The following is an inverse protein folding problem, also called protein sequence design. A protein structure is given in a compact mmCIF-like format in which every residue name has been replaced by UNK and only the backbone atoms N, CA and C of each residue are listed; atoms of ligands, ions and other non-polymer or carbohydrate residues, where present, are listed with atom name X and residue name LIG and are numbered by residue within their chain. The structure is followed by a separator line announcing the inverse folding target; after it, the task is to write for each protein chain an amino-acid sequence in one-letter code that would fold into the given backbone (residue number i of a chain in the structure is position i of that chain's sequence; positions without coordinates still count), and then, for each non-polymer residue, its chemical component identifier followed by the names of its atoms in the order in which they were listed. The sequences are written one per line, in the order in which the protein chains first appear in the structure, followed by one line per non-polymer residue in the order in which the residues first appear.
data_IF_675245275968
#
_entry.id   IF_675245275968
#
_cell.length_a   1.000
_cell.length_b   1.000
_cell.length_c   1.000
_cell.angle_alpha   90.00
_cell.angle_beta   90.00
_cell.angle_gamma   90.00
#
_symmetry.space_group_name_H-M   'P 1'
#
loop_
_entity.id
_entity.type
_entity.pdbx_description
1 polymer ?
#
# COMPACT_ATOMS: atom_id res chain seq x y z
N UNK A 1 -26.62 -21.99 -3.70
CA UNK A 1 -25.37 -21.16 -3.84
C UNK A 1 -25.53 -19.63 -3.57
N UNK A 2 -24.84 -19.03 -2.40
CA UNK A 2 -25.18 -18.11 -2.65
C UNK A 2 -23.72 -17.33 -2.22
N UNK A 3 -22.70 -16.63 -3.57
CA UNK A 3 -21.36 -16.32 -3.08
C UNK A 3 -21.55 -15.05 -2.81
N UNK A 4 -21.51 -14.89 -1.13
CA UNK A 4 -21.47 -13.60 -0.43
C UNK A 4 -20.37 -13.31 -0.15
N UNK A 5 -20.58 -11.87 -1.09
CA UNK A 5 -19.43 -10.71 -0.47
C UNK A 5 -18.08 -10.66 -0.28
N UNK A 6 -17.09 -11.50 -1.52
CA UNK A 6 -15.91 -11.03 -1.43
C UNK A 6 -16.59 -9.41 -1.38
N UNK A 7 -14.89 -8.90 -1.15
CA UNK A 7 -13.95 -7.13 -1.36
C UNK A 7 -14.18 -6.33 -0.24
N UNK A 8 -14.14 -6.48 0.93
CA UNK A 8 -13.96 -5.07 1.76
C UNK A 8 -12.98 -5.41 2.94
N UNK A 9 -11.75 -6.39 2.63
CA UNK A 9 -10.90 -6.96 3.52
C UNK A 9 -9.32 -6.40 3.08
N UNK A 10 -9.75 -5.02 2.35
CA UNK A 10 -8.25 -4.45 1.55
C UNK A 10 -8.75 -3.15 1.97
N UNK A 11 -7.51 -2.46 3.08
CA UNK A 11 -7.59 -0.77 2.82
C UNK A 11 -6.95 0.00 2.26
N UNK A 12 -6.93 0.70 1.53
CA UNK A 12 -6.17 1.60 0.61
C UNK A 12 -5.90 3.21 1.40
N UNK A 13 -4.63 3.26 1.90
CA UNK A 13 -3.92 4.60 2.72
C UNK A 13 -3.60 5.66 1.07
N UNK A 14 -4.30 6.72 0.78
CA UNK A 14 -3.80 7.49 -0.51
C UNK A 14 -2.56 8.37 0.12
N UNK A 15 -1.90 8.61 -1.16
CA UNK A 15 -0.89 10.10 -0.76
C UNK A 15 -1.01 11.42 -0.63
N UNK A 16 -0.19 12.34 0.08
CA UNK A 16 -0.69 13.35 0.50
C UNK A 16 -0.85 14.22 -0.71
N UNK A 17 -1.40 15.25 -0.77
CA UNK A 17 -2.24 16.00 -1.86
C UNK A 17 -3.61 15.13 -2.61
N UNK A 18 -3.92 13.92 -2.93
CA UNK A 18 -4.45 13.01 -3.12
C UNK A 18 -5.90 12.98 -2.53
N UNK A 19 -7.17 12.71 -3.31
CA UNK A 19 -8.21 12.88 -2.63
C UNK A 19 -9.01 11.43 -2.79
N UNK A 20 -9.48 10.90 -2.30
CA UNK A 20 -10.22 9.73 -2.13
C UNK A 20 -11.34 9.49 -3.75
N UNK A 21 -11.53 10.68 -4.24
CA UNK A 21 -12.15 10.44 -6.20
C UNK A 21 -11.62 9.97 -6.93
N UNK A 22 -10.02 10.65 -6.95
CA UNK A 22 -8.83 9.80 -7.66
C UNK A 22 -8.52 8.89 -7.52
N UNK A 23 -9.59 8.10 -6.72
CA UNK A 23 -8.87 6.60 -6.81
C UNK A 23 -10.73 5.81 -6.98
N UNK A 24 -11.88 6.57 -7.72
CA UNK A 24 -12.66 6.06 -7.90
C UNK A 24 -12.71 4.52 -8.77
N UNK A 25 -12.05 4.69 -9.88
CA UNK A 25 -11.83 3.14 -10.42
C UNK A 25 -11.30 1.96 -8.89
N UNK A 26 -10.89 2.22 -8.12
CA UNK A 26 -10.18 1.31 -7.47
C UNK A 26 -11.38 1.41 -5.94
N UNK A 27 -12.54 1.88 -5.94
CA UNK A 27 -13.83 1.78 -4.81
C UNK A 27 -14.08 0.81 -5.05
N UNK A 28 -14.45 -0.41 -6.24
CA UNK A 28 -15.13 -1.24 -6.51
C UNK A 28 -13.74 -2.74 -5.19
N UNK A 29 -13.12 -2.06 -5.43
CA UNK A 29 -11.78 -3.25 -5.37
C UNK A 29 -11.40 -2.92 -3.66
N UNK A 30 -11.21 -2.35 -3.07
CA UNK A 30 -10.60 -1.04 -1.87
C UNK A 30 -11.20 -0.36 -1.20
N UNK A 31 -11.10 -0.51 0.04
CA UNK A 31 -11.89 0.34 0.84
C UNK A 31 -10.87 1.65 1.29
N UNK A 32 -11.39 2.62 0.40
CA UNK A 32 -10.34 3.95 0.50
C UNK A 32 -10.74 4.37 1.70
N UNK A 33 -9.71 4.92 2.82
CA UNK A 33 -9.55 5.23 3.91
C UNK A 33 -9.51 6.66 3.42
N UNK A 34 -10.35 7.42 3.75
CA UNK A 34 -10.45 9.00 3.96
C UNK A 34 -8.95 9.30 5.22
N UNK A 35 -8.40 10.27 4.82
CA UNK A 35 -7.54 10.77 5.93
C UNK A 35 -7.42 12.39 5.86
N UNK A 36 -7.30 12.87 7.23
CA UNK A 36 -7.22 14.15 7.15
C UNK A 36 -5.37 14.29 7.33
N UNK A 37 -4.87 14.94 6.68
CA UNK A 37 -3.45 15.03 6.64
C UNK A 37 -2.76 15.82 7.09
N UNK A 38 -3.67 16.87 8.28
CA UNK A 38 -3.11 17.56 9.80
C UNK A 38 -2.79 16.72 10.45
N UNK A 39 -3.87 15.42 11.01
CA UNK A 39 -3.97 14.48 12.02
C UNK A 39 -4.17 13.32 11.32
N UNK A 40 -2.77 12.83 10.76
CA UNK A 40 -2.49 11.37 9.94
C UNK A 40 -2.55 10.80 11.08
N UNK A 41 -3.44 9.55 11.27
CA UNK A 41 -3.56 8.31 11.81
C UNK A 41 -4.63 8.32 13.14
N UNK A 42 -5.35 9.24 12.68
CA UNK A 42 -6.78 9.62 13.96
C UNK A 42 -8.07 9.03 12.96
N UNK A 43 -7.88 8.30 12.29
CA UNK A 43 -9.02 7.59 11.19
C UNK A 43 -9.15 6.67 12.22
N UNK A 44 -10.85 5.87 12.05
CA UNK A 44 -10.75 4.82 12.58
C UNK A 44 -10.72 3.67 11.21
N UNK A 45 -9.89 3.38 11.08
CA UNK A 45 -9.66 2.14 10.57
C UNK A 45 -9.99 0.38 10.24
N UNK A 46 -11.06 0.20 9.25
CA UNK A 46 -11.83 -0.96 9.85
C UNK A 46 -11.07 -1.96 9.65
N UNK A 47 -10.66 -3.31 10.93
CA UNK A 47 -10.08 -4.64 10.38
C UNK A 47 -10.18 -5.00 8.94
N UNK A 48 -8.84 -5.61 8.60
CA UNK A 48 -8.57 -6.08 7.28
C UNK A 48 -7.28 -6.92 7.41
N UNK A 49 -7.45 -8.20 6.39
CA UNK A 49 -6.27 -8.96 5.96
C UNK A 49 -5.30 -8.80 5.27
N UNK A 50 -5.43 -7.36 4.06
CA UNK A 50 -4.36 -6.74 3.65
C UNK A 50 -4.56 -5.27 4.00
N UNK A 51 -3.42 -4.70 3.44
CA UNK A 51 -2.83 -3.00 3.52
C UNK A 51 -2.64 -2.56 2.14
N UNK A 52 -3.14 -1.88 1.42
CA UNK A 52 -2.07 -1.03 0.54
C UNK A 52 -2.02 0.34 1.12
N UNK A 53 -0.89 1.30 0.58
CA UNK A 53 -0.52 2.06 1.29
C UNK A 53 0.39 3.08 -0.39
N UNK A 54 0.06 4.23 -0.42
CA UNK A 54 0.46 4.92 -1.67
C UNK A 54 1.06 5.94 -1.41
N UNK A 55 2.99 6.52 -1.61
CA UNK A 55 3.24 7.64 -1.11
C UNK A 55 3.29 7.38 0.14
N UNK A 56 3.38 8.54 1.08
CA UNK A 56 3.03 9.07 2.18
C UNK A 56 2.02 7.97 2.83
N UNK A 57 1.27 7.90 1.79
CA UNK A 57 0.22 6.54 2.76
C UNK A 57 1.17 5.46 3.18
N UNK A 58 2.04 4.99 2.64
CA UNK A 58 2.41 3.89 2.85
C UNK A 58 3.18 3.75 4.63
N UNK A 59 3.26 5.57 4.79
CA UNK A 59 3.90 4.82 6.32
C UNK A 59 2.32 5.16 7.41
N UNK A 60 1.34 5.27 6.82
CA UNK A 60 0.02 4.84 7.80
C UNK A 60 -0.31 3.38 7.76
N UNK A 61 0.02 2.58 6.25
CA UNK A 61 0.19 1.35 5.94
C UNK A 61 0.68 0.62 7.14
N UNK A 62 2.22 0.96 6.71
CA UNK A 62 3.13 0.69 7.66
C UNK A 62 2.89 1.09 9.36
N UNK A 63 2.36 1.44 10.08
CA UNK A 63 1.65 2.05 11.21
C UNK A 63 0.72 0.73 11.25
N UNK A 64 -0.39 0.91 10.74
CA UNK A 64 -1.31 0.15 10.97
C UNK A 64 -0.54 -1.48 10.83
N UNK A 65 -0.07 -2.06 10.44
CA UNK A 65 0.87 -3.30 10.22
C UNK A 65 1.47 -3.31 10.77
N UNK A 66 2.05 -2.52 12.13
CA UNK A 66 2.82 -2.29 13.28
C UNK A 66 1.70 -2.97 14.33
N UNK A 67 0.45 -1.84 14.57
CA UNK A 67 -0.27 -2.84 15.67
C UNK A 67 -1.18 -3.71 15.04
N UNK A 68 -1.20 -4.02 14.11
CA UNK A 68 -2.40 -5.19 13.68
C UNK A 68 -1.70 -5.59 12.65
N UNK A 69 -1.87 -7.21 13.04
CA UNK A 69 -1.27 -8.53 12.13
C UNK A 69 -2.32 -8.63 11.25
N UNK A 70 -1.42 -8.74 10.10
CA UNK A 70 -2.07 -8.43 8.65
C UNK A 70 -1.43 -9.57 7.96
N UNK A 71 -2.04 -10.02 6.30
CA UNK A 71 -1.63 -11.74 5.73
C UNK A 71 -0.89 -10.71 4.54
N UNK A 72 -1.12 -9.47 4.30
CA UNK A 72 -0.52 -8.78 2.94
C UNK A 72 0.02 -7.33 3.06
N UNK A 73 0.70 -6.64 3.19
CA UNK A 73 1.34 -4.93 2.97
C UNK A 73 1.62 -5.00 1.56
N UNK A 74 1.22 -4.26 0.89
CA UNK A 74 1.51 -4.11 -0.49
C UNK A 74 1.96 -2.16 -0.50
N UNK A 75 3.07 -1.59 -0.60
CA UNK A 75 3.70 -0.62 -0.45
C UNK A 75 4.17 0.03 -1.64
N UNK A 76 3.46 0.84 -2.34
CA UNK A 76 2.85 1.61 -3.54
C UNK A 76 3.92 2.80 -3.33
N UNK A 77 5.35 2.55 -3.90
CA UNK A 77 6.32 3.68 -3.82
C UNK A 77 6.63 4.74 -2.81
N UNK A 78 7.07 3.89 -2.05
CA UNK A 78 6.82 4.09 -0.60
C UNK A 78 8.41 4.99 -0.40
N UNK A 79 8.36 6.35 -0.30
CA UNK A 79 9.06 7.09 0.34
C UNK A 79 9.87 6.89 1.05
N UNK A 80 11.49 7.46 1.18
CA UNK A 80 12.51 7.40 2.37
C UNK A 80 11.51 7.86 3.15
N UNK A 81 12.04 6.71 4.33
CA UNK A 81 11.76 6.41 6.12
C UNK A 81 12.70 6.66 6.75
N UNK A 82 12.89 7.13 8.13
CA UNK A 82 13.89 6.87 8.92
C UNK A 82 13.95 5.94 9.51
N UNK A 83 12.75 5.32 9.85
CA UNK A 83 12.78 4.44 10.63
C UNK A 83 11.58 3.06 10.62
N UNK A 84 11.14 1.70 10.36
CA UNK A 84 10.65 0.75 9.90
C UNK A 84 10.61 0.50 11.72
N UNK A 85 9.56 0.01 11.66
CA UNK A 85 9.42 -0.53 13.26
C UNK A 85 8.98 -2.23 12.96
N UNK A 86 8.28 -2.87 13.76
CA UNK A 86 7.93 -4.37 14.22
C UNK A 86 6.97 -4.16 12.67
N UNK A 87 7.46 -4.53 11.34
CA UNK A 87 5.48 -5.02 10.73
C UNK A 87 5.08 -6.52 10.58
N UNK A 88 3.95 -6.39 11.57
CA UNK A 88 3.23 -7.68 11.49
C UNK A 88 2.66 -8.19 10.02
N UNK A 89 3.52 -8.46 9.20
CA UNK A 89 2.65 -8.60 7.95
C UNK A 89 3.63 -10.41 7.12
N UNK A 90 2.60 -11.35 7.35
CA UNK A 90 3.44 -12.05 6.27
C UNK A 90 3.56 -12.21 5.07
N UNK A 91 3.41 -11.11 4.32
CA UNK A 91 3.69 -11.25 3.00
C UNK A 91 3.90 -9.60 2.99
N UNK A 92 4.93 -8.98 2.54
CA UNK A 92 5.69 -8.16 2.06
C UNK A 92 5.58 -7.42 0.61
N UNK A 93 4.97 -6.27 0.03
CA UNK A 93 5.05 -6.23 -1.70
C UNK A 93 5.49 -4.87 -2.00
N UNK A 94 6.83 -4.93 -2.59
CA UNK A 94 6.88 -3.01 -3.09
C UNK A 94 6.22 -3.16 -4.29
N UNK A 95 5.67 -2.25 -5.04
CA UNK A 95 5.57 -1.63 -6.02
C UNK A 95 6.10 -0.53 -6.64
N UNK A 96 6.80 0.00 -7.54
CA UNK A 96 7.84 0.97 -8.05
C UNK A 96 7.75 1.11 -9.20
N UNK A 97 6.71 2.21 -9.92
CA UNK A 97 7.34 2.91 -11.26
C UNK A 97 8.54 3.11 -11.81
N UNK A 98 9.37 2.64 -13.02
CA UNK A 98 10.57 2.48 -13.36
C UNK A 98 10.95 3.85 -13.49
N UNK A 99 10.13 4.83 -13.60
CA UNK A 99 10.39 6.44 -13.13
C UNK A 99 11.07 6.75 -12.03
N UNK A 100 10.72 5.69 -11.23
CA UNK A 100 10.94 6.04 -9.70
C UNK A 100 11.90 5.37 -9.35
N UNK A 101 13.71 5.90 -9.87
CA UNK A 101 14.49 4.58 -9.34
C UNK A 101 15.38 5.69 -8.36
N UNK A 102 14.74 6.98 -8.28
CA UNK A 102 15.23 7.58 -6.49
C UNK A 102 14.65 6.68 -5.17
N UNK A 103 13.79 5.72 -5.74
CA UNK A 103 13.17 5.18 -4.36
C UNK A 103 13.57 3.92 -4.14
N UNK A 104 14.47 3.14 -5.39
CA UNK A 104 14.75 2.07 -5.01
C UNK A 104 16.04 1.85 -3.81
N UNK A 105 16.54 2.79 -3.53
CA UNK A 105 17.75 2.83 -2.77
C UNK A 105 17.19 2.36 -0.97
N UNK A 106 15.64 3.16 -1.10
CA UNK A 106 15.12 3.03 0.29
C UNK A 106 14.68 1.96 0.09
N UNK A 107 13.83 1.36 -0.59
CA UNK A 107 13.21 0.06 -0.69
C UNK A 107 14.37 -0.97 -0.93
N UNK A 108 15.76 -1.49 -1.12
CA UNK A 108 16.15 -2.28 -0.61
C UNK A 108 16.71 -2.10 0.85
N UNK A 109 16.79 -0.99 1.27
CA UNK A 109 17.32 -0.70 2.53
C UNK A 109 16.61 -0.91 3.57
N UNK A 110 15.02 -0.73 3.38
CA UNK A 110 13.63 -1.40 4.29
C UNK A 110 13.49 -2.71 4.24
N UNK A 111 13.32 -3.45 2.60
CA UNK A 111 13.46 -4.45 2.75
C UNK A 111 14.53 -5.63 3.34
N UNK A 112 16.16 -5.37 3.71
CA UNK A 112 16.89 -5.65 4.37
C UNK A 112 16.42 -5.69 5.77
N UNK A 113 15.62 -4.70 6.56
CA UNK A 113 15.73 -4.34 7.88
C UNK A 113 14.34 -5.41 8.32
N UNK A 114 13.63 -6.13 7.54
CA UNK A 114 12.17 -6.42 7.48
C UNK A 114 12.39 -7.99 7.09
N UNK A 115 11.76 -9.21 8.30
CA UNK A 115 12.05 -10.21 8.72
C UNK A 115 11.16 -11.38 7.94
N UNK A 116 10.02 -10.61 7.29
CA UNK A 116 8.53 -11.41 6.33
C UNK A 116 9.25 -11.40 5.04
N UNK A 117 9.25 -12.09 3.99
CA UNK A 117 9.24 -12.25 2.88
C UNK A 117 8.78 -11.39 2.29
N UNK A 118 9.46 -10.54 1.52
CA UNK A 118 9.10 -9.42 0.33
C UNK A 118 9.63 -9.79 -0.66
N UNK A 119 8.82 -9.37 -1.57
CA UNK A 119 8.63 -9.07 -3.13
C UNK A 119 9.05 -7.83 -3.61
N UNK A 120 9.45 -7.30 -4.23
CA UNK A 120 9.55 -5.50 -5.46
C UNK A 120 9.45 -5.97 -6.56
N UNK A 121 8.63 -5.17 -7.62
CA UNK A 121 8.29 -4.89 -8.73
C UNK A 121 8.22 -3.93 -9.05
N UNK A 122 9.13 -3.41 -10.42
CA UNK A 122 9.15 -2.70 -10.70
C UNK A 122 8.54 -2.74 -12.13
N UNK A 123 7.33 -1.62 -12.15
CA UNK A 123 6.29 -1.44 -13.16
C UNK A 123 6.81 -0.98 -14.86
N UNK A 124 7.04 -1.15 -15.49
CA UNK A 124 7.79 -1.00 -16.83
C UNK A 124 6.86 0.64 -17.40
N UNK A 125 7.42 1.84 -17.71
CA UNK A 125 6.71 3.20 -17.99
C UNK A 125 5.70 3.43 -17.06
N UNK A 126 5.52 3.32 -15.82
CA UNK A 126 4.80 3.65 -14.89
C UNK A 126 5.40 5.07 -14.08
N UNK A 127 5.10 5.64 -13.73
CA UNK A 127 5.56 7.13 -12.99
C UNK A 127 5.09 6.90 -11.45
N UNK A 128 5.11 7.89 -10.58
CA UNK A 128 4.71 7.91 -9.72
C UNK A 128 3.45 8.57 -9.13
N UNK A 129 2.43 7.72 -10.09
CA UNK A 129 0.75 7.29 -9.77
C UNK A 129 -0.56 6.48 -10.09
N UNK A 130 -1.38 5.80 -9.36
CA UNK A 130 -1.83 4.53 -9.41
C UNK A 130 -3.07 4.71 -10.84
N UNK A 131 -2.07 5.11 -12.31
CA UNK A 131 -2.75 4.52 -13.16
C UNK A 131 -2.39 4.08 -14.02
N UNK A 132 -2.99 3.52 -15.56
CA UNK A 132 -2.54 2.26 -16.57
C UNK A 132 -1.89 0.92 -16.04
N UNK A 133 -0.38 0.69 -16.10
CA UNK A 133 0.05 -0.20 -15.59
C UNK A 133 0.62 -0.58 -14.31
N UNK A 134 0.70 0.73 -14.04
CA UNK A 134 0.51 0.44 -12.71
C UNK A 134 -0.82 0.20 -11.41
N UNK A 135 -1.50 0.69 -11.93
CA UNK A 135 -3.02 0.57 -11.35
C UNK A 135 -3.57 -1.48 -11.95
N UNK A 136 -3.17 -2.06 -12.99
CA UNK A 136 -2.75 -3.42 -13.35
C UNK A 136 -1.91 -3.97 -12.46
N UNK A 137 -1.04 -3.84 -12.51
CA UNK A 137 -0.42 -4.42 -11.50
C UNK A 137 -0.57 -4.57 -9.71
N UNK A 138 -0.76 -3.52 -9.20
CA UNK A 138 -1.73 -3.07 -8.26
C UNK A 138 -2.90 -4.62 -8.16
N UNK A 139 -3.64 -4.35 -8.88
CA UNK A 139 -5.14 -4.99 -8.80
C UNK A 139 -3.94 -6.44 -9.14
N UNK A 140 -3.69 -6.70 -9.45
CA UNK A 140 -2.61 -8.39 -10.10
C UNK A 140 -2.59 -9.12 -8.32
N UNK A 141 -1.69 -7.77 -7.98
CA UNK A 141 -1.12 -8.49 -6.46
C UNK A 141 -2.11 -8.51 -5.23
N UNK A 142 -3.12 -7.87 -5.44
CA UNK A 142 -4.41 -7.91 -4.55
C UNK A 142 -5.11 -8.93 -5.01
N UNK A 143 -5.42 -9.28 -6.12
CA UNK A 143 -6.26 -10.15 -6.21
C UNK A 143 -6.03 -11.27 -6.32
N UNK A 144 -4.53 -11.88 -6.35
CA UNK A 144 -3.64 -12.99 -6.13
C UNK A 144 -3.81 -13.38 -4.14
#
# INVERSE_FOLDING_TARGET
MHSKKRNKRINFFYGLGDKPSDYGALSKYLNIIKIDWNNPGSEKVPQCDTVVGFSMGCFLALDYAEKHRIKKLVLCSLPVCENVGPVKADEIIFLVGEKEKWILKEINRVRKSMKSRSQLFMILGAKHKITGNYRKKLLEVIGN
#
